data_IF_968733740334
#
_entry.id   IF_968733740334
#
_cell.length_a   1.000
_cell.length_b   1.000
_cell.length_c   1.000
_cell.angle_alpha   90.00
_cell.angle_beta   90.00
_cell.angle_gamma   90.00
#
_symmetry.space_group_name_H-M   'P 1'
#
loop_
_entity.id
_entity.type
_entity.pdbx_description
1 polymer ?
#
# COMPACT_ATOMS: atom_id res chain seq x y z
N UNK A 1 -20.12 -37.97 61.62
CA UNK A 1 -20.27 -36.84 62.16
C UNK A 1 -19.95 -35.90 61.47
N UNK A 2 -20.45 -35.19 60.36
CA UNK A 2 -20.03 -34.11 59.49
C UNK A 2 -19.61 -32.74 60.50
N UNK A 3 -18.00 -32.57 60.50
CA UNK A 3 -16.99 -31.62 60.58
C UNK A 3 -17.60 -30.88 60.47
N UNK A 4 -18.21 -29.58 61.40
CA UNK A 4 -18.74 -28.49 61.27
C UNK A 4 -17.86 -27.29 61.50
N UNK A 5 -16.99 -26.56 60.38
CA UNK A 5 -16.08 -25.62 60.71
C UNK A 5 -17.21 -23.96 60.36
N UNK A 6 -16.97 -23.78 61.94
CA UNK A 6 -17.81 -22.21 62.18
C UNK A 6 -16.81 -21.35 62.40
N UNK A 7 -17.11 -20.11 61.05
CA UNK A 7 -16.13 -19.37 60.74
C UNK A 7 -17.09 -17.59 60.26
N UNK A 8 -16.56 -16.19 61.13
CA UNK A 8 -17.09 -15.58 61.44
C UNK A 8 -16.96 -14.73 59.79
N UNK A 9 -18.27 -13.82 59.73
CA UNK A 9 -18.51 -12.98 58.93
C UNK A 9 -17.56 -12.14 57.96
N UNK A 10 -16.22 -11.84 58.61
CA UNK A 10 -15.28 -11.64 57.87
C UNK A 10 -14.25 -12.51 57.02
N UNK A 11 -14.33 -13.90 57.63
CA UNK A 11 -13.58 -14.99 56.73
C UNK A 11 -14.60 -15.18 55.74
N UNK A 12 -15.53 -15.57 55.78
CA UNK A 12 -16.46 -16.25 54.65
C UNK A 12 -16.55 -15.36 53.24
N UNK A 13 -16.43 -14.05 53.59
CA UNK A 13 -16.77 -12.65 52.78
C UNK A 13 -15.29 -12.82 51.94
N UNK A 14 -14.19 -13.08 52.55
CA UNK A 14 -12.77 -12.86 52.06
C UNK A 14 -12.60 -14.39 51.99
N UNK A 15 -13.15 -15.32 51.78
CA UNK A 15 -12.47 -17.01 51.28
C UNK A 15 -13.54 -16.51 49.72
N UNK A 16 -15.10 -16.51 49.80
CA UNK A 16 -15.84 -16.40 48.70
C UNK A 16 -15.69 -15.08 48.09
N UNK A 17 -14.83 -13.96 48.12
CA UNK A 17 -14.38 -12.81 47.55
C UNK A 17 -16.21 -12.39 47.15
N UNK A 18 -16.99 -12.07 48.20
CA UNK A 18 -18.02 -11.39 47.87
C UNK A 18 -18.01 -10.49 48.90
N UNK A 19 -18.63 -8.96 48.74
CA UNK A 19 -19.23 -8.02 49.54
C UNK A 19 -20.07 -7.98 50.27
N UNK A 20 -20.37 -7.82 51.63
CA UNK A 20 -21.42 -7.98 53.07
C UNK A 20 -22.76 -8.03 52.20
N UNK A 21 -22.99 -7.22 51.65
CA UNK A 21 -24.62 -7.28 51.38
C UNK A 21 -24.76 -8.41 49.81
N UNK A 22 -23.76 -9.23 49.33
CA UNK A 22 -24.06 -9.97 48.58
C UNK A 22 -24.53 -12.04 49.57
N UNK A 23 -23.24 -11.81 50.64
CA UNK A 23 -23.66 -12.40 51.64
C UNK A 23 -24.61 -12.54 52.12
N UNK A 24 -25.38 -11.39 52.68
CA UNK A 24 -26.92 -11.25 52.86
C UNK A 24 -27.47 -11.75 51.83
N UNK A 25 -27.55 -11.66 50.81
CA UNK A 25 -28.74 -12.08 49.68
C UNK A 25 -28.31 -13.78 50.03
N UNK A 26 -26.77 -13.91 49.74
CA UNK A 26 -26.58 -15.78 49.66
C UNK A 26 -27.16 -16.46 51.45
N UNK A 27 -27.52 -15.62 52.01
CA UNK A 27 -28.37 -16.20 53.47
C UNK A 27 -29.57 -16.32 53.49
N UNK A 28 -30.18 -15.35 52.45
CA UNK A 28 -31.83 -14.95 52.37
C UNK A 28 -32.14 -16.32 51.34
N UNK A 29 -31.10 -16.64 50.21
CA UNK A 29 -30.96 -17.63 49.44
C UNK A 29 -31.25 -18.85 49.88
N UNK A 30 -30.66 -18.86 51.03
CA UNK A 30 -30.77 -20.56 51.60
C UNK A 30 -29.09 -21.37 51.42
N UNK A 31 -28.08 -20.21 50.50
CA UNK A 31 -27.08 -21.02 50.34
C UNK A 31 -25.61 -21.04 51.32
N UNK A 32 -26.02 -19.44 51.55
CA UNK A 32 -24.93 -19.54 53.34
C UNK A 32 -25.93 -19.77 54.17
N UNK A 33 -25.63 -20.87 55.04
CA UNK A 33 -25.80 -21.33 56.36
C UNK A 33 -25.39 -20.53 57.54
N UNK A 34 -26.50 -19.70 57.99
CA UNK A 34 -25.85 -18.79 59.26
C UNK A 34 -26.14 -19.94 60.54
N UNK A 35 -25.44 -20.04 61.18
CA UNK A 35 -25.64 -20.92 62.47
C UNK A 35 -25.19 -19.43 63.56
N UNK A 36 -26.75 -18.97 64.23
CA UNK A 36 -26.37 -17.98 65.38
C UNK A 36 -25.50 -16.83 64.56
N UNK A 37 -24.42 -16.43 64.90
CA UNK A 37 -23.68 -15.36 64.51
C UNK A 37 -22.28 -15.72 63.34
N UNK A 38 -22.29 -16.95 63.54
CA UNK A 38 -21.24 -17.60 62.69
C UNK A 38 -21.86 -18.56 61.24
N UNK A 39 -20.72 -18.84 60.23
CA UNK A 39 -21.25 -19.29 59.23
C UNK A 39 -20.49 -20.92 59.04
N UNK A 40 -21.69 -21.78 58.46
CA UNK A 40 -21.09 -23.23 58.16
C UNK A 40 -19.79 -23.14 56.66
N UNK A 41 -18.80 -23.07 56.88
CA UNK A 41 -17.67 -22.73 56.01
C UNK A 41 -18.28 -23.78 54.61
N UNK A 42 -18.19 -25.03 55.28
CA UNK A 42 -18.15 -26.51 54.13
C UNK A 42 -19.14 -26.70 53.46
N UNK A 43 -19.99 -26.27 53.95
CA UNK A 43 -21.71 -26.44 53.66
C UNK A 43 -22.22 -24.85 52.43
N UNK A 44 -21.31 -23.57 53.41
CA UNK A 44 -21.78 -22.65 52.35
C UNK A 44 -21.13 -22.62 51.06
N UNK A 45 -19.54 -22.76 51.61
CA UNK A 45 -18.72 -23.35 49.76
C UNK A 45 -19.58 -24.09 49.31
N UNK A 46 -19.53 -25.17 49.83
CA UNK A 46 -20.11 -26.66 48.85
C UNK A 46 -21.53 -25.59 48.00
N UNK A 47 -22.07 -24.94 48.67
CA UNK A 47 -23.96 -24.53 48.18
C UNK A 47 -23.64 -23.12 47.01
N UNK A 48 -22.42 -22.66 47.34
CA UNK A 48 -21.99 -21.29 46.63
C UNK A 48 -21.12 -22.36 45.55
N UNK A 49 -20.42 -23.26 45.75
CA UNK A 49 -20.29 -23.55 44.23
C UNK A 49 -20.95 -24.65 43.40
N UNK A 50 -22.30 -24.70 44.08
CA UNK A 50 -22.79 -25.50 43.29
C UNK A 50 -24.18 -24.45 42.95
N UNK A 51 -24.29 -23.28 43.36
CA UNK A 51 -24.71 -22.24 42.82
C UNK A 51 -24.33 -21.00 41.94
N UNK A 52 -22.74 -21.13 41.90
CA UNK A 52 -21.90 -20.86 41.26
C UNK A 52 -21.03 -21.78 40.64
N UNK A 53 -21.32 -22.82 40.57
CA UNK A 53 -21.32 -24.55 39.54
C UNK A 53 -22.05 -24.61 38.60
N UNK A 54 -23.28 -23.63 38.56
CA UNK A 54 -23.70 -24.06 36.78
C UNK A 54 -23.08 -22.76 36.65
N UNK A 55 -21.66 -22.14 36.40
CA UNK A 55 -20.68 -22.03 35.76
C UNK A 55 -20.25 -23.70 35.07
N UNK A 56 -20.85 -24.12 34.08
CA UNK A 56 -20.84 -24.80 33.26
C UNK A 56 -19.44 -25.42 32.88
N UNK A 57 -19.18 -26.72 33.20
CA UNK A 57 -18.02 -28.11 32.83
C UNK A 57 -18.12 -27.33 31.14
N UNK A 58 -17.37 -27.11 30.69
CA UNK A 58 -17.22 -27.00 28.91
C UNK A 58 -18.26 -26.07 28.85
N UNK A 59 -18.33 -24.77 28.37
CA UNK A 59 -19.36 -24.51 27.32
C UNK A 59 -19.59 -22.80 27.83
N UNK A 60 -19.09 -22.04 26.96
CA UNK A 60 -19.96 -20.68 26.14
C UNK A 60 -19.65 -19.72 27.98
N UNK A 61 -18.51 -19.09 28.09
CA UNK A 61 -18.42 -17.74 28.95
C UNK A 61 -19.28 -16.47 27.45
N UNK A 62 -20.50 -16.60 28.16
CA UNK A 62 -20.85 -15.71 27.37
C UNK A 62 -20.69 -14.39 27.93
N UNK A 63 -20.20 -13.00 26.72
CA UNK A 63 -19.81 -11.39 27.36
C UNK A 63 -20.56 -10.86 26.70
N UNK A 64 -20.95 -9.38 27.43
CA UNK A 64 -21.93 -8.40 26.87
C UNK A 64 -21.02 -8.14 26.00
N UNK A 65 -21.08 -6.89 25.07
CA UNK A 65 -20.37 -6.27 23.94
C UNK A 65 -19.73 -5.06 24.59
N UNK A 66 -19.68 -4.68 25.50
CA UNK A 66 -18.95 -3.67 26.59
C UNK A 66 -17.60 -5.06 26.88
N UNK A 67 -17.71 -5.71 27.63
CA UNK A 67 -16.74 -6.67 27.42
C UNK A 67 -16.17 -7.00 26.84
N UNK A 68 -16.16 -7.78 25.28
CA UNK A 68 -15.46 -7.90 24.26
C UNK A 68 -15.35 -6.28 23.60
N UNK A 69 -16.10 -5.46 23.59
CA UNK A 69 -15.14 -4.40 22.76
C UNK A 69 -14.04 -3.84 23.87
N UNK A 70 -13.76 -4.05 25.12
CA UNK A 70 -12.90 -3.81 25.91
C UNK A 70 -11.81 -4.59 25.58
N UNK A 71 -11.79 -6.05 25.30
CA UNK A 71 -11.14 -7.05 25.13
C UNK A 71 -10.28 -7.42 23.64
N UNK A 72 -11.70 -6.80 22.71
CA UNK A 72 -10.63 -6.26 21.73
C UNK A 72 -9.94 -4.82 20.55
N UNK A 73 -10.49 -3.88 22.12
CA UNK A 73 -9.89 -2.92 21.84
C UNK A 73 -10.88 -2.11 21.07
N UNK A 74 -11.84 -2.38 20.82
CA UNK A 74 -12.89 -1.71 19.89
C UNK A 74 -13.91 -0.98 20.57
N UNK A 75 -14.87 -0.61 20.02
CA UNK A 75 -15.67 0.31 20.49
C UNK A 75 -17.40 -0.54 20.43
N UNK A 76 -18.44 -0.54 21.39
CA UNK A 76 -19.71 -1.81 21.25
C UNK A 76 -20.32 -1.58 19.82
N UNK A 77 -20.37 -0.22 19.51
CA UNK A 77 -20.74 -0.01 17.76
C UNK A 77 -20.07 -1.00 16.71
N UNK A 78 -19.06 -0.63 17.01
CA UNK A 78 -18.00 -1.67 16.14
C UNK A 78 -18.23 -3.10 16.80
N UNK A 79 -18.43 -3.75 17.60
CA UNK A 79 -18.68 -5.35 18.12
C UNK A 79 -19.95 -5.01 17.13
N UNK A 80 -21.19 -4.65 17.50
CA UNK A 80 -22.43 -4.70 16.76
C UNK A 80 -22.17 -4.91 15.47
N UNK A 81 -21.42 -3.94 14.84
CA UNK A 81 -21.34 -3.79 13.40
C UNK A 81 -20.81 -5.50 13.01
N UNK A 82 -19.80 -5.91 13.58
CA UNK A 82 -19.00 -6.66 13.51
C UNK A 82 -19.79 -8.29 13.75
N UNK A 83 -20.80 -8.38 14.22
CA UNK A 83 -22.02 -9.19 14.66
C UNK A 83 -23.06 -9.26 13.65
N UNK A 84 -22.96 -8.23 13.17
CA UNK A 84 -24.54 -7.86 11.65
C UNK A 84 -23.68 -8.53 10.32
N UNK A 85 -22.36 -8.33 10.33
CA UNK A 85 -21.58 -9.08 9.54
C UNK A 85 -20.90 -10.70 9.50
N UNK A 86 -21.64 -11.35 10.78
CA UNK A 86 -21.80 -12.27 11.12
C UNK A 86 -20.46 -13.23 11.43
N UNK A 87 -19.70 -12.36 11.81
CA UNK A 87 -17.97 -12.55 11.97
C UNK A 87 -18.09 -12.87 13.55
N UNK A 88 -18.82 -12.10 14.66
CA UNK A 88 -19.26 -12.20 15.95
C UNK A 88 -20.38 -13.00 16.31
N UNK A 89 -20.29 -13.77 16.86
CA UNK A 89 -21.58 -15.28 17.26
C UNK A 89 -22.19 -14.63 18.02
N UNK A 90 -23.43 -14.31 18.22
CA UNK A 90 -24.50 -14.17 19.06
C UNK A 90 -24.58 -15.19 19.85
N UNK A 91 -25.07 -15.70 20.87
CA UNK A 91 -26.47 -16.47 21.74
C UNK A 91 -27.68 -16.05 21.57
N UNK A 92 -28.56 -17.06 21.73
CA UNK A 92 -29.99 -16.96 21.42
C UNK A 92 -30.21 -15.86 22.64
N UNK A 93 -29.57 -15.30 23.84
CA UNK A 93 -29.92 -14.56 24.36
C UNK A 93 -29.39 -12.94 24.28
N UNK A 94 -28.78 -13.14 23.24
CA UNK A 94 -28.16 -11.74 22.29
C UNK A 94 -26.66 -11.33 23.53
N UNK A 95 -26.54 -12.05 24.01
CA UNK A 95 -24.91 -12.16 24.11
C UNK A 95 -23.56 -12.69 23.53
N UNK A 96 -22.48 -12.98 23.92
CA UNK A 96 -21.57 -13.09 23.14
C UNK A 96 -20.79 -13.98 23.33
N UNK A 97 -20.53 -15.13 22.21
CA UNK A 97 -19.70 -16.76 22.88
C UNK A 97 -18.00 -16.51 23.07
N UNK A 98 -17.37 -15.69 23.83
CA UNK A 98 -15.84 -15.31 24.07
C UNK A 98 -15.06 -16.27 23.40
N UNK A 99 -15.14 -17.22 23.40
CA UNK A 99 -13.90 -18.11 22.64
C UNK A 99 -14.49 -18.11 21.29
N UNK A 100 -15.19 -18.38 20.83
CA UNK A 100 -15.50 -18.22 19.37
C UNK A 100 -15.33 -16.43 18.24
N UNK A 101 -15.65 -15.89 19.47
CA UNK A 101 -15.49 -14.45 19.02
C UNK A 101 -14.17 -14.07 18.70
N UNK A 102 -13.46 -14.70 19.96
CA UNK A 102 -12.21 -14.26 19.43
C UNK A 102 -11.10 -14.64 18.29
N UNK A 103 -11.60 -16.05 18.09
CA UNK A 103 -11.02 -16.69 17.26
C UNK A 103 -11.61 -16.17 15.67
N UNK A 104 -12.68 -15.82 15.44
CA UNK A 104 -12.94 -15.58 14.37
C UNK A 104 -12.60 -13.96 14.32
N UNK A 105 -12.89 -13.10 15.21
CA UNK A 105 -12.04 -12.09 15.28
C UNK A 105 -10.46 -11.65 14.83
N UNK A 106 -9.71 -12.79 15.53
CA UNK A 106 -8.51 -13.24 14.92
C UNK A 106 -7.96 -13.57 13.61
N UNK A 107 -8.95 -14.50 13.06
CA UNK A 107 -9.26 -14.68 11.64
C UNK A 107 -9.58 -13.43 10.48
N UNK A 108 -10.80 -12.66 11.32
CA UNK A 108 -11.16 -11.56 10.17
C UNK A 108 -9.97 -10.38 9.97
N UNK A 109 -8.88 -10.31 11.34
CA UNK A 109 -7.50 -9.18 11.62
C UNK A 109 -6.51 -9.89 9.68
N UNK A 110 -6.52 -11.55 10.90
CA UNK A 110 -5.49 -11.62 9.54
C UNK A 110 -5.72 -11.29 8.32
N UNK A 111 -7.15 -12.00 7.72
CA UNK A 111 -7.47 -11.97 6.29
C UNK A 111 -7.92 -10.54 5.90
N UNK A 112 -7.70 -9.34 7.00
CA UNK A 112 -8.28 -7.90 6.65
C UNK A 112 -6.43 -7.66 6.23
N UNK A 113 -5.75 -7.82 7.34
CA UNK A 113 -4.26 -7.66 6.86
C UNK A 113 -3.41 -8.46 5.38
N UNK A 114 -3.92 -9.48 5.33
CA UNK A 114 -3.74 -10.47 3.61
C UNK A 114 -3.61 -9.47 2.54
N UNK A 115 -5.79 -9.06 2.70
CA UNK A 115 -6.16 -8.64 1.71
C UNK A 115 -5.60 -6.97 1.59
N UNK A 116 -5.14 -5.89 2.23
CA UNK A 116 -4.02 -4.86 2.22
C UNK A 116 -3.20 -5.29 1.63
N UNK A 117 -2.00 -6.40 1.96
CA UNK A 117 -0.49 -6.76 1.60
C UNK A 117 -0.84 -6.87 0.15
N UNK A 118 -1.57 -8.09 -0.54
CA UNK A 118 -1.71 -8.09 -1.50
C UNK A 118 -2.11 -6.89 -2.71
N UNK A 119 -3.12 -5.76 -1.88
CA UNK A 119 -3.66 -4.88 -3.06
C UNK A 119 -2.44 -3.82 -3.15
N UNK A 120 -1.23 -3.82 -1.80
CA UNK A 120 -0.34 -2.90 -1.88
C UNK A 120 0.73 -3.27 -2.64
N UNK A 121 1.19 -4.51 -2.62
CA UNK A 121 1.73 -4.77 -3.40
C UNK A 121 1.14 -4.98 -5.27
N UNK A 122 0.18 -4.84 -5.34
CA UNK A 122 -0.17 -4.66 -6.58
C UNK A 122 -0.29 -3.55 -6.94
N UNK A 123 -0.51 -2.53 -6.45
CA UNK A 123 -0.41 -1.19 -6.47
C UNK A 123 1.26 -0.46 -6.21
N UNK A 124 2.12 -1.56 -5.55
CA UNK A 124 3.73 -1.12 -6.10
C UNK A 124 4.19 -1.33 -7.48
N UNK A 125 4.15 -2.28 -7.99
CA UNK A 125 3.93 -3.02 -9.30
C UNK A 125 3.47 -2.48 -10.14
N UNK A 126 2.34 -2.23 -10.35
CA UNK A 126 1.73 -1.05 -11.30
C UNK A 126 2.75 0.08 -11.31
N UNK A 127 2.53 0.63 -10.25
CA UNK A 127 3.46 2.29 -9.96
C UNK A 127 4.98 1.99 -10.77
N UNK A 128 5.74 0.35 -10.28
CA UNK A 128 7.29 0.37 -10.86
C UNK A 128 7.17 -0.14 -12.37
N UNK A 129 6.41 -0.44 -13.08
CA UNK A 129 5.82 -0.92 -14.28
C UNK A 129 5.49 0.77 -14.93
N UNK A 130 4.48 1.94 -14.37
CA UNK A 130 4.59 3.02 -14.90
C UNK A 130 5.98 3.88 -14.91
N UNK A 131 6.49 3.55 -13.84
CA UNK A 131 7.78 4.39 -13.79
C UNK A 131 9.16 3.88 -14.92
N UNK A 132 9.00 2.46 -14.86
CA UNK A 132 9.83 2.03 -15.96
C UNK A 132 9.34 2.54 -17.50
N UNK A 133 8.01 2.49 -17.89
CA UNK A 133 7.57 2.92 -19.08
C UNK A 133 7.65 4.43 -19.71
N UNK A 134 7.40 5.63 -18.59
CA UNK A 134 8.22 6.75 -18.85
C UNK A 134 9.66 6.69 -18.42
N UNK A 135 10.43 6.39 -17.99
CA UNK A 135 11.59 6.07 -17.90
C UNK A 135 12.37 5.41 -19.51
N UNK A 136 11.54 4.27 -19.91
CA UNK A 136 11.50 4.69 -21.48
C UNK A 136 11.33 5.34 -22.73
N UNK A 137 9.86 5.85 -22.74
CA UNK A 137 9.75 6.97 -22.74
C UNK A 137 10.37 8.38 -23.17
N UNK A 138 11.18 8.38 -22.02
CA UNK A 138 11.79 9.53 -21.55
C UNK A 138 13.32 9.42 -22.53
N UNK A 139 14.17 8.15 -22.46
CA UNK A 139 14.70 7.74 -23.19
C UNK A 139 14.69 7.73 -24.92
N UNK A 140 13.48 7.19 -25.58
CA UNK A 140 13.40 7.87 -26.75
C UNK A 140 13.14 8.79 -27.03
N UNK A 141 12.38 9.60 -26.53
CA UNK A 141 12.32 11.02 -26.79
C UNK A 141 13.60 11.66 -26.61
N UNK A 142 14.30 11.71 -25.64
CA UNK A 142 15.82 12.40 -25.35
C UNK A 142 16.72 11.58 -27.10
N UNK A 143 16.62 10.11 -27.17
CA UNK A 143 17.70 9.92 -28.37
C UNK A 143 16.41 10.51 -29.64
N UNK A 144 15.18 11.13 -30.03
CA UNK A 144 14.59 12.02 -31.15
C UNK A 144 15.62 12.90 -30.81
N UNK A 145 15.24 13.67 -29.81
CA UNK A 145 16.12 15.23 -29.62
C UNK A 145 17.34 15.54 -30.01
N UNK A 146 18.01 14.26 -29.81
CA UNK A 146 19.76 14.06 -30.47
C UNK A 146 19.77 14.11 -31.45
N UNK A 147 18.95 12.86 -32.01
CA UNK A 147 19.36 12.73 -33.56
C UNK A 147 18.40 14.14 -34.49
N UNK A 148 17.77 14.81 -33.95
CA UNK A 148 16.71 16.22 -34.67
C UNK A 148 17.77 17.00 -34.69
N UNK A 149 18.81 17.43 -33.66
CA UNK A 149 19.30 18.36 -33.00
C UNK A 149 20.97 18.19 -34.40
N UNK A 150 21.44 16.96 -34.56
CA UNK A 150 22.62 16.69 -35.16
C UNK A 150 22.22 16.42 -36.65
N UNK A 151 20.88 16.39 -36.78
CA UNK A 151 20.49 16.49 -38.72
C UNK A 151 20.29 17.61 -38.78
N UNK A 152 20.01 18.99 -37.37
CA UNK A 152 19.34 20.31 -37.72
C UNK A 152 20.71 20.79 -38.25
N UNK A 153 22.40 20.07 -37.01
CA UNK A 153 23.01 21.17 -37.28
C UNK A 153 24.30 20.86 -38.58
N UNK A 154 23.62 19.50 -39.49
CA UNK A 154 24.39 18.70 -40.46
C UNK A 154 23.99 19.56 -41.71
N UNK A 155 22.85 20.01 -41.63
CA UNK A 155 21.76 20.95 -43.11
C UNK A 155 22.34 21.93 -42.94
N UNK A 156 22.29 22.80 -41.75
CA UNK A 156 22.46 24.29 -41.54
C UNK A 156 23.90 24.43 -41.70
N UNK A 157 25.07 23.21 -41.62
CA UNK A 157 26.56 23.42 -42.40
C UNK A 157 26.67 23.03 -43.28
N UNK A 158 25.91 22.22 -44.47
CA UNK A 158 25.69 22.11 -45.84
C UNK A 158 25.42 23.15 -46.10
N UNK A 159 24.40 24.04 -46.08
CA UNK A 159 23.73 24.82 -46.78
C UNK A 159 24.87 26.35 -46.57
N UNK A 160 25.17 26.19 -45.03
CA UNK A 160 26.40 27.31 -44.71
C UNK A 160 27.39 27.18 -46.27
N UNK A 161 28.26 26.15 -46.00
CA UNK A 161 29.37 25.80 -47.07
C UNK A 161 28.60 26.66 -48.35
N UNK A 162 27.43 25.56 -48.57
CA UNK A 162 27.17 25.96 -50.06
C UNK A 162 26.54 27.76 -50.44
N UNK A 163 26.30 28.30 -49.64
CA UNK A 163 25.98 29.62 -49.63
C UNK A 163 27.13 30.30 -49.59
N UNK A 164 28.52 29.65 -48.91
CA UNK A 164 29.83 30.44 -49.21
C UNK A 164 30.52 30.52 -51.12
N UNK A 165 30.61 29.51 -50.91
CA UNK A 165 31.01 28.94 -52.37
C UNK A 165 30.05 29.59 -53.47
N UNK A 166 29.03 29.29 -53.19
CA UNK A 166 28.07 30.31 -54.67
C UNK A 166 28.04 31.63 -54.50
N UNK A 167 28.55 32.63 -53.53
CA UNK A 167 29.23 33.61 -53.18
C UNK A 167 30.55 33.97 -54.11
N UNK A 168 31.34 33.18 -54.03
CA UNK A 168 32.55 33.05 -54.65
C UNK A 168 32.98 32.49 -55.71
N UNK A 169 31.86 31.72 -56.58
CA UNK A 169 31.71 31.27 -57.47
C UNK A 169 31.94 32.45 -58.82
N UNK A 170 31.49 33.19 -58.79
CA UNK A 170 31.21 34.39 -60.05
C UNK A 170 32.64 35.22 -59.92
N UNK A 171 32.92 35.38 -58.67
CA UNK A 171 34.36 36.06 -58.20
C UNK A 171 35.95 34.86 -58.71
N UNK A 172 35.76 33.43 -58.67
CA UNK A 172 36.51 32.75 -59.36
C UNK A 172 36.25 32.03 -60.71
N UNK A 173 34.87 32.57 -61.46
CA UNK A 173 34.69 32.40 -63.12
C UNK A 173 35.05 34.00 -63.65
N UNK A 174 35.44 35.02 -62.92
CA UNK A 174 35.08 36.44 -63.56
C UNK A 174 36.91 36.44 -64.58
N UNK A 175 38.10 35.85 -64.10
CA UNK A 175 38.99 35.89 -64.60
C UNK A 175 38.85 35.03 -65.94
N UNK A 176 38.28 34.14 -65.81
CA UNK A 176 38.38 32.58 -67.41
C UNK A 176 37.36 33.44 -67.98
N UNK A 177 36.00 33.91 -67.58
CA UNK A 177 34.72 34.46 -68.55
C UNK A 177 35.55 35.76 -69.05
N UNK A 178 36.53 36.63 -68.79
CA UNK A 178 36.85 38.08 -69.22
C UNK A 178 38.14 37.59 -70.48
N UNK A 179 38.15 36.24 -70.56
CA UNK A 179 39.75 35.92 -71.29
C UNK A 179 39.00 34.81 -72.47
N UNK A 180 38.00 34.75 -72.75
CA UNK A 180 37.38 34.13 -73.70
C UNK A 180 35.96 35.28 -74.22
N UNK A 181 35.77 34.59 -75.93
CA UNK A 181 35.57 35.55 -76.68
C UNK A 181 34.40 34.86 -77.57
N UNK A 182 34.10 33.19 -77.42
CA UNK A 182 33.31 32.86 -77.48
C UNK A 182 31.97 32.23 -76.58
N UNK A 183 30.55 33.12 -76.97
CA UNK A 183 29.78 32.48 -75.70
C UNK A 183 29.54 31.12 -75.30
N UNK A 184 29.52 30.26 -76.30
CA UNK A 184 29.12 28.82 -75.70
C UNK A 184 30.38 28.71 -75.02
N UNK A 185 31.49 29.08 -75.33
CA UNK A 185 32.89 28.40 -74.44
C UNK A 185 32.11 29.36 -72.70
N UNK A 186 31.78 30.59 -72.92
CA UNK A 186 31.41 31.11 -71.73
C UNK A 186 30.64 30.34 -70.90
N UNK A 187 29.42 30.51 -71.61
CA UNK A 187 28.18 28.97 -71.12
C UNK A 187 28.74 28.08 -70.13
N UNK A 188 29.59 27.40 -71.31
CA UNK A 188 30.11 26.38 -70.76
C UNK A 188 30.98 26.18 -69.55
N UNK A 189 31.35 27.17 -69.18
CA UNK A 189 32.61 27.34 -67.97
C UNK A 189 31.77 27.80 -66.81
N UNK A 190 30.43 28.26 -67.41
CA UNK A 190 29.85 28.73 -65.92
C UNK A 190 28.52 27.67 -65.31
N UNK A 191 28.50 26.91 -66.55
CA UNK A 191 27.44 25.40 -66.41
C UNK A 191 28.56 24.46 -65.44
N UNK A 192 29.90 24.34 -66.10
CA UNK A 192 30.78 23.12 -65.13
C UNK A 192 30.80 23.89 -63.36
N UNK A 193 30.77 25.19 -63.44
CA UNK A 193 31.38 26.08 -62.17
C UNK A 193 30.36 25.43 -61.35
N UNK A 194 28.99 25.98 -61.76
CA UNK A 194 27.62 25.33 -60.83
C UNK A 194 27.62 23.97 -60.78
N UNK A 195 28.05 23.27 -62.02
CA UNK A 195 27.93 21.57 -61.49
C UNK A 195 28.90 21.06 -60.75
N UNK A 196 30.28 21.86 -60.49
CA UNK A 196 30.92 21.42 -59.19
C UNK A 196 30.50 22.04 -58.25
N UNK A 197 30.00 23.28 -57.78
CA UNK A 197 29.19 23.23 -56.50
C UNK A 197 27.78 22.40 -56.48
N UNK A 198 27.55 22.02 -57.13
CA UNK A 198 26.11 21.00 -56.59
C UNK A 198 26.79 19.26 -56.29
N UNK A 199 27.86 19.06 -56.70
CA UNK A 199 28.51 18.23 -56.58
C UNK A 199 29.04 18.19 -55.07
N UNK A 200 29.90 19.00 -54.68
CA UNK A 200 30.13 19.08 -54.16
C UNK A 200 28.97 18.79 -53.02
N UNK A 201 27.74 19.65 -52.47
CA UNK A 201 26.43 19.25 -51.89
C UNK A 201 25.91 18.18 -52.01
N UNK A 202 26.05 17.54 -52.77
CA UNK A 202 25.87 16.04 -53.12
C UNK A 202 26.92 14.83 -52.39
N UNK A 203 28.10 15.11 -52.43
CA UNK A 203 28.85 14.73 -52.03
C UNK A 203 29.36 15.15 -50.52
N UNK A 204 28.75 15.85 -49.78
CA UNK A 204 28.69 16.50 -48.35
C UNK A 204 28.23 15.19 -47.55
N UNK A 205 29.25 14.56 -46.51
CA UNK A 205 29.17 13.74 -45.68
C UNK A 205 29.09 14.54 -44.48
N UNK A 206 28.23 13.78 -43.10
CA UNK A 206 28.17 14.02 -41.74
C UNK A 206 29.76 13.07 -41.54
N UNK A 207 30.78 14.56 -41.39
CA UNK A 207 31.57 14.12 -39.83
C UNK A 207 31.05 14.02 -39.02
N UNK A 208 30.79 12.51 -38.44
CA UNK A 208 30.63 12.17 -37.29
C UNK A 208 31.19 12.61 -36.00
N UNK A 209 30.92 13.67 -35.60
CA UNK A 209 31.39 14.48 -34.23
C UNK A 209 30.92 13.03 -33.17
N UNK A 210 32.22 12.54 -32.85
CA UNK A 210 32.42 11.83 -31.80
C UNK A 210 31.80 11.89 -30.24
N UNK A 211 30.53 12.50 -30.49
CA UNK A 211 30.01 13.14 -28.90
C UNK A 211 29.20 12.31 -28.64
N UNK A 212 29.73 10.13 -28.48
CA UNK A 212 29.33 10.04 -27.50
C UNK A 212 29.45 10.55 -25.70
N UNK A 213 28.52 10.93 -25.36
CA UNK A 213 28.35 11.15 -23.92
C UNK A 213 26.68 10.91 -23.75
#
# INVERSE_FOLDING_TARGET
MAQRILVSKRIIVSILSIGERQLSNLVKDGVAIKVEDRYDLILTVKNYLSCKGTVSSYGLEEVDAITLGNLFGVSDRTIRELAQKDILKKSENGSYLKDECIKNYIEYLTEKMDKNSLAREEELKRKTADRQLKELKLQEQAKELHRTETVAKAITNMITVFKTKALTLPSKLAGRVTIENDIKVVEQILKDGVYELLRELSEWRIEDDGTNQ
#
